data_IF_663392328228
#
_entry.id   IF_663392328228
#
_cell.length_a   1.000
_cell.length_b   1.000
_cell.length_c   1.000
_cell.angle_alpha   90.00
_cell.angle_beta   90.00
_cell.angle_gamma   90.00
#
_symmetry.space_group_name_H-M   'P 1'
#
loop_
_entity.id
_entity.type
_entity.pdbx_description
1 polymer ?
#
# COMPACT_ATOMS: atom_id res chain seq x y z
N UNK A 1 -19.64 16.16 -8.00
CA UNK A 1 -19.69 14.79 -7.52
C UNK A 1 -18.31 14.81 -6.71
N UNK A 2 -17.76 13.89 -5.85
CA UNK A 2 -16.56 13.90 -5.03
C UNK A 2 -15.64 13.11 -5.67
N UNK A 3 -13.91 13.94 -6.29
CA UNK A 3 -13.40 12.60 -6.97
C UNK A 3 -12.94 11.60 -6.33
N UNK A 4 -12.95 10.44 -6.86
CA UNK A 4 -12.62 8.97 -5.89
C UNK A 4 -11.28 9.52 -5.61
N UNK A 5 -10.76 8.69 -4.27
CA UNK A 5 -9.38 8.80 -3.68
C UNK A 5 -8.57 7.47 -4.12
N UNK A 6 -7.25 8.07 -4.43
CA UNK A 6 -6.26 6.94 -5.48
C UNK A 6 -5.37 6.66 -4.02
N UNK A 7 -5.73 5.11 -4.79
CA UNK A 7 -4.97 4.33 -3.93
C UNK A 7 -3.63 3.69 -5.10
N UNK A 8 -2.43 3.65 -4.61
CA UNK A 8 -1.16 2.95 -5.03
C UNK A 8 -1.26 2.06 -4.66
N UNK A 9 -1.06 0.79 -5.38
CA UNK A 9 -1.19 -0.96 -5.04
C UNK A 9 0.22 -1.03 -5.65
N UNK A 10 1.23 -2.01 -4.75
CA UNK A 10 2.65 -2.12 -4.88
C UNK A 10 2.66 -3.07 -4.63
N UNK A 11 2.69 -4.74 -5.36
CA UNK A 11 2.26 -6.02 -4.64
C UNK A 11 2.71 -6.50 -6.51
N UNK A 12 3.71 -7.31 -6.18
CA UNK A 12 4.53 -7.85 -7.41
C UNK A 12 4.03 -9.46 -8.15
N UNK A 13 2.76 -9.94 -6.95
CA UNK A 13 2.28 -11.39 -7.35
C UNK A 13 1.14 -10.61 -8.32
N UNK A 14 0.94 -11.44 -9.27
CA UNK A 14 -0.27 -10.90 -10.43
C UNK A 14 -1.64 -11.12 -9.61
N UNK A 15 -1.82 -12.56 -9.41
CA UNK A 15 -3.08 -12.73 -8.69
C UNK A 15 -3.31 -11.50 -7.62
N UNK A 16 -2.64 -11.75 -6.27
CA UNK A 16 -2.75 -10.93 -4.95
C UNK A 16 -3.47 -9.04 -5.76
N UNK A 17 -2.18 -8.98 -6.83
CA UNK A 17 -2.77 -7.84 -6.88
C UNK A 17 -3.97 -7.51 -7.59
N UNK A 18 -4.30 -8.25 -8.42
CA UNK A 18 -5.53 -8.36 -9.50
C UNK A 18 -6.50 -8.52 -8.45
N UNK A 19 -6.44 -9.39 -7.32
CA UNK A 19 -7.84 -9.48 -6.51
C UNK A 19 -8.00 -7.95 -5.64
N UNK A 20 -6.62 -7.26 -5.23
CA UNK A 20 -6.61 -6.16 -4.42
C UNK A 20 -7.32 -5.10 -5.23
N UNK A 21 -6.31 -5.44 -6.53
CA UNK A 21 -7.45 -4.22 -7.43
C UNK A 21 -8.96 -3.90 -8.36
N UNK A 22 -8.81 -4.92 -8.09
CA UNK A 22 -10.62 -5.08 -7.92
C UNK A 22 -11.60 -4.75 -6.73
N UNK A 23 -11.49 -5.51 -6.13
CA UNK A 23 -12.06 -4.50 -4.70
C UNK A 23 -11.98 -3.31 -4.62
N UNK A 24 -10.78 -2.70 -4.41
CA UNK A 24 -10.64 -1.41 -4.40
C UNK A 24 -11.88 -0.69 -5.64
N UNK A 25 -11.59 -1.43 -6.71
CA UNK A 25 -12.36 -1.08 -7.30
C UNK A 25 -13.51 -0.69 -7.36
N UNK A 26 -14.11 -1.82 -7.07
CA UNK A 26 -15.85 -2.23 -6.45
C UNK A 26 -15.96 -1.49 -5.17
N UNK A 27 -15.10 -0.54 -4.51
CA UNK A 27 -15.18 0.41 -3.30
C UNK A 27 -14.91 1.64 -3.55
N UNK A 28 -14.86 1.94 -5.15
CA UNK A 28 -14.74 3.47 -5.20
C UNK A 28 -13.68 4.00 -5.15
N UNK A 29 -12.11 3.25 -4.83
CA UNK A 29 -11.13 3.60 -5.56
C UNK A 29 -10.63 4.04 -6.59
N UNK A 30 -10.00 5.00 -7.04
CA UNK A 30 -8.77 4.80 -8.31
C UNK A 30 -7.58 4.01 -7.68
N UNK A 31 -7.06 3.34 -8.74
CA UNK A 31 -6.02 2.28 -8.64
C UNK A 31 -4.91 2.31 -9.54
N UNK A 32 -3.88 3.07 -9.03
CA UNK A 32 -2.65 2.64 -9.79
C UNK A 32 -1.97 1.29 -9.68
N UNK A 33 -1.21 0.81 -9.98
CA UNK A 33 -0.79 -0.22 -9.51
C UNK A 33 0.91 -0.46 -9.90
N UNK A 34 1.44 -1.05 -9.44
CA UNK A 34 3.16 -0.66 -9.37
C UNK A 34 3.43 -2.45 -9.00
N UNK A 35 4.43 -3.26 -10.27
CA UNK A 35 4.60 -4.64 -10.02
C UNK A 35 5.91 -4.82 -9.07
N UNK A 36 6.18 -3.38 -8.73
CA UNK A 36 7.83 -3.83 -7.72
C UNK A 36 8.15 -2.42 -6.66
N UNK A 37 9.08 -2.38 -6.20
CA UNK A 37 9.54 -0.82 -5.11
C UNK A 37 9.96 -0.25 -6.45
N UNK A 38 10.45 -0.07 -7.20
CA UNK A 38 11.13 0.95 -8.13
C UNK A 38 9.37 1.28 -9.28
N UNK A 39 8.92 0.93 -9.34
CA UNK A 39 7.69 1.29 -9.98
C UNK A 39 6.65 2.18 -9.13
N UNK A 40 6.65 1.74 -7.84
CA UNK A 40 6.32 2.01 -6.61
C UNK A 40 6.44 3.38 -6.45
N UNK A 41 7.73 3.87 -6.37
CA UNK A 41 8.58 5.24 -5.93
C UNK A 41 8.01 6.27 -7.26
N UNK A 42 8.48 5.64 -8.14
CA UNK A 42 7.84 6.51 -9.42
C UNK A 42 6.79 6.64 -9.28
N UNK A 43 5.38 6.12 -9.37
CA UNK A 43 4.07 6.43 -9.20
C UNK A 43 3.91 6.75 -8.24
N UNK A 44 4.35 7.03 -7.01
CA UNK A 44 4.27 7.85 -6.03
C UNK A 44 4.69 9.50 -5.98
N UNK A 45 5.72 9.17 -6.92
CA UNK A 45 6.04 10.20 -7.22
C UNK A 45 5.11 11.31 -8.56
N UNK A 46 4.82 10.58 -9.14
CA UNK A 46 3.79 10.90 -10.61
C UNK A 46 2.19 11.09 -10.65
N UNK A 47 1.67 10.36 -9.32
CA UNK A 47 0.11 10.15 -8.79
C UNK A 47 -0.44 10.85 -7.87
N UNK A 48 0.83 11.15 -6.94
CA UNK A 48 0.80 11.64 -5.78
C UNK A 48 -1.23 10.95 -4.51
N UNK A 49 -0.93 9.59 -4.33
CA UNK A 49 -1.93 8.78 -4.05
C UNK A 49 -2.16 9.59 -2.54
N UNK A 50 -3.72 8.80 -2.26
CA UNK A 50 -4.55 9.40 -1.27
C UNK A 50 -3.60 8.39 0.05
N UNK A 51 -3.27 7.01 -0.64
CA UNK A 51 -2.91 5.84 0.34
C UNK A 51 -2.42 4.84 -0.44
N UNK A 52 -1.35 4.08 0.28
CA UNK A 52 -1.15 2.75 -0.54
C UNK A 52 -1.29 1.92 0.00
N UNK A 53 -1.21 0.85 -0.45
CA UNK A 53 -1.15 -0.64 -0.52
C UNK A 53 0.15 -1.37 -0.61
N UNK A 54 0.99 -1.89 0.26
CA UNK A 54 2.22 -2.16 -0.09
C UNK A 54 2.56 -3.84 0.29
N UNK A 55 3.13 -4.41 -0.48
CA UNK A 55 3.96 -5.74 -0.11
C UNK A 55 5.51 -5.67 0.12
N UNK A 56 5.87 -5.98 1.16
CA UNK A 56 6.98 -6.25 1.89
C UNK A 56 8.07 -6.39 0.81
N UNK A 57 7.55 -8.01 0.38
CA UNK A 57 8.16 -8.76 -0.05
C UNK A 57 8.22 -9.03 -1.22
N UNK A 58 8.84 -8.32 -1.91
CA UNK A 58 9.35 -7.83 -3.57
C UNK A 58 10.51 -7.74 -3.86
N UNK A 59 11.04 -8.31 -4.66
CA UNK A 59 12.72 -8.58 -5.45
C UNK A 59 13.06 -6.83 -5.78
N UNK A 60 14.29 -6.95 -6.20
CA UNK A 60 14.51 -5.86 -6.71
C UNK A 60 14.76 -4.17 -5.36
N UNK A 61 13.96 -3.58 -5.45
CA UNK A 61 13.84 -2.20 -4.73
C UNK A 61 12.58 -3.45 -3.33
N UNK A 62 12.56 -2.92 -2.41
CA UNK A 62 11.89 -4.15 -1.23
C UNK A 62 11.22 -2.91 -1.03
N UNK A 63 9.79 -3.63 -0.45
CA UNK A 63 8.67 -2.55 0.07
C UNK A 63 9.28 -1.92 1.59
N UNK A 64 10.27 -2.43 2.33
CA UNK A 64 10.84 -2.18 3.40
C UNK A 64 11.53 -0.71 3.15
N UNK A 65 12.11 -0.94 1.91
CA UNK A 65 12.77 0.88 1.55
C UNK A 65 11.71 1.46 0.39
N UNK A 66 10.84 1.30 0.62
CA UNK A 66 10.34 2.18 -0.30
C UNK A 66 9.41 3.29 0.69
N UNK A 67 8.89 1.93 1.63
CA UNK A 67 8.06 2.56 3.05
C UNK A 67 9.28 3.79 3.28
N UNK A 68 10.16 3.19 3.81
CA UNK A 68 11.26 4.21 4.75
C UNK A 68 11.14 5.70 3.39
N UNK A 69 11.67 6.04 2.64
CA UNK A 69 11.66 6.59 1.88
C UNK A 69 10.12 7.39 1.53
N UNK A 70 9.35 6.55 1.59
CA UNK A 70 7.90 7.30 1.64
C UNK A 70 7.75 8.34 3.20
N UNK A 71 8.46 7.64 3.98
CA UNK A 71 8.23 8.52 5.12
C UNK A 71 9.59 9.37 5.71
N UNK A 72 10.26 9.63 5.06
CA UNK A 72 11.38 10.26 4.84
C UNK A 72 11.32 11.58 3.79
N UNK A 73 10.35 11.96 2.90
CA UNK A 73 9.90 12.43 1.90
C UNK A 73 8.81 13.46 2.84
N UNK A 74 8.88 14.69 2.58
CA UNK A 74 7.96 15.46 3.80
C UNK A 74 6.34 15.53 2.62
N UNK A 75 6.53 15.22 1.43
CA UNK A 75 5.26 15.19 0.34
C UNK A 75 4.72 13.93 1.04
N UNK A 76 5.31 12.63 1.13
CA UNK A 76 4.35 12.03 1.56
C UNK A 76 4.73 10.91 2.82
N UNK A 77 5.40 11.86 4.10
CA UNK A 77 5.58 11.39 5.44
C UNK A 77 4.27 10.85 6.06
N UNK A 78 3.17 11.70 5.69
CA UNK A 78 1.51 11.38 6.02
C UNK A 78 0.66 10.34 5.42
N UNK A 79 0.91 10.24 4.15
CA UNK A 79 0.28 8.76 3.46
C UNK A 79 0.39 8.03 4.14
N UNK A 80 -1.56 7.77 4.50
CA UNK A 80 -1.85 6.40 4.81
C UNK A 80 -0.92 5.08 3.99
N UNK A 81 -0.36 4.02 4.66
CA UNK A 81 -0.04 2.87 3.93
C UNK A 81 -0.15 1.79 5.02
N UNK A 82 -1.12 0.92 3.99
CA UNK A 82 -1.51 -0.04 4.52
C UNK A 82 -0.55 -1.53 4.04
N UNK A 83 -0.23 -2.35 4.77
CA UNK A 83 1.00 -2.92 4.44
C UNK A 83 0.17 -4.70 4.50
N UNK A 84 -0.03 -5.44 2.87
CA UNK A 84 0.36 -7.01 2.82
C UNK A 84 1.19 -7.29 2.89
N UNK A 85 1.70 -8.31 3.72
CA UNK A 85 2.72 -9.59 3.35
C UNK A 85 3.00 -10.99 3.85
N UNK A 86 3.58 -11.75 2.88
CA UNK A 86 3.40 -13.16 3.23
C UNK A 86 4.30 -13.34 4.65
N UNK A 87 5.50 -12.14 4.83
CA UNK A 87 6.30 -12.04 6.07
C UNK A 87 5.92 -12.21 7.28
N UNK A 88 6.21 -13.14 8.20
CA UNK A 88 5.65 -13.77 9.15
C UNK A 88 6.20 -12.60 10.36
N UNK A 89 7.47 -12.16 10.57
CA UNK A 89 8.27 -11.36 11.03
C UNK A 89 8.99 -10.04 10.59
N UNK A 90 8.01 -8.59 11.17
CA UNK A 90 8.75 -7.35 10.67
C UNK A 90 9.61 -6.80 11.65
N UNK A 91 10.27 -6.49 11.20
CA UNK A 91 11.05 -5.68 12.11
C UNK A 91 10.30 -4.63 13.36
N UNK A 92 10.57 -4.38 14.31
CA UNK A 92 9.91 -3.23 14.98
C UNK A 92 10.14 -1.51 14.05
N UNK A 93 11.18 -1.18 13.53
CA UNK A 93 10.84 -0.10 13.14
C UNK A 93 10.38 0.15 11.88
N UNK A 94 10.05 -1.18 11.21
CA UNK A 94 8.43 -0.93 10.25
C UNK A 94 6.97 -0.85 10.80
N UNK A 95 7.31 -1.58 11.83
CA UNK A 95 5.92 -1.50 12.18
C UNK A 95 5.79 -0.06 12.57
N UNK A 96 6.76 0.57 13.42
CA UNK A 96 6.60 2.30 13.78
C UNK A 96 6.61 3.00 12.90
N UNK A 97 6.58 2.58 11.25
CA UNK A 97 6.21 3.41 10.68
C UNK A 97 5.27 3.72 10.10
N UNK A 98 4.08 2.34 10.39
CA UNK A 98 2.96 2.36 9.69
C UNK A 98 1.78 2.22 10.69
N UNK A 99 2.15 1.65 11.82
CA UNK A 99 1.00 1.62 12.86
C UNK A 99 0.97 -0.27 12.50
N UNK A 100 1.12 -0.75 13.91
CA UNK A 100 0.50 -2.20 13.67
C UNK A 100 -0.83 -2.63 13.28
N UNK A 101 -1.82 -1.83 13.14
CA UNK A 101 -3.48 -2.21 12.91
C UNK A 101 -2.98 -2.03 10.74
N UNK A 102 -2.17 -1.73 10.80
CA UNK A 102 -2.04 -1.53 9.19
C UNK A 102 -1.40 -2.77 8.56
N UNK A 103 -1.40 -3.63 9.26
CA UNK A 103 -0.31 -4.99 9.08
C UNK A 103 -1.52 -6.23 8.50
N UNK A 104 -1.36 -6.59 7.40
CA UNK A 104 -2.57 -7.46 7.02
C UNK A 104 -1.32 -8.99 6.44
N UNK A 105 -1.44 -10.00 7.39
CA UNK A 105 -0.31 -11.25 6.63
C UNK A 105 -1.12 -11.70 5.92
N UNK A 106 -0.45 -12.76 4.61
CA UNK A 106 -0.84 -13.00 3.67
C UNK A 106 -1.22 -14.52 3.86
N UNK A 107 -1.97 -15.27 4.16
CA UNK A 107 -3.63 -14.63 3.12
C UNK A 107 -4.50 -14.01 3.65
N UNK A 108 -4.96 -12.70 3.51
CA UNK A 108 -5.13 -11.82 4.10
C UNK A 108 -7.41 -11.32 3.28
N UNK A 109 -7.68 -11.06 4.22
CA UNK A 109 -9.50 -10.85 3.68
C UNK A 109 -9.16 -9.51 3.13
N UNK A 110 -9.63 -8.86 1.77
CA UNK A 110 -9.45 -7.80 1.14
C UNK A 110 -10.66 -6.95 1.46
N UNK A 111 -11.71 -7.18 2.36
CA UNK A 111 -12.88 -6.49 2.74
C UNK A 111 -12.54 -6.04 4.26
N UNK A 112 -11.16 -6.33 4.60
CA UNK A 112 -10.71 -5.96 6.20
C UNK A 112 -9.46 -5.04 5.60
N UNK A 113 -8.94 -5.39 4.55
CA UNK A 113 -8.00 -4.34 4.05
C UNK A 113 -8.52 -2.78 3.57
N UNK A 114 -10.10 -2.79 2.78
CA UNK A 114 -10.82 -1.79 2.54
C UNK A 114 -11.17 -0.93 3.54
N UNK A 115 -11.76 -2.11 5.17
CA UNK A 115 -12.02 -1.27 6.01
C UNK A 115 -11.27 -0.37 6.98
N UNK A 116 -10.13 -0.62 6.73
CA UNK A 116 -8.72 -0.46 7.17
C UNK A 116 -8.30 1.18 6.40
N UNK A 117 -8.40 0.86 5.29
CA UNK A 117 -8.43 2.13 4.16
C UNK A 117 -9.30 3.26 4.41
N UNK A 118 -10.45 2.91 4.13
CA UNK A 118 -11.63 4.15 5.04
C UNK A 118 -11.65 4.55 6.36
N UNK A 119 -11.28 4.11 6.93
CA UNK A 119 -10.75 4.21 8.60
C UNK A 119 -9.40 5.64 8.28
N UNK A 120 -8.76 5.37 7.46
CA UNK A 120 -7.49 6.16 7.20
C UNK A 120 -7.49 7.13 6.37
N UNK A 121 -8.35 7.25 5.15
CA UNK A 121 -8.74 8.26 3.95
C UNK A 121 -10.02 8.76 4.38
N UNK A 122 -10.57 8.41 4.92
CA UNK A 122 -12.28 8.92 5.66
C UNK A 122 -12.55 9.78 6.19
#
# INVERSE_FOLDING_TARGET
MAERKKVLLVEDDESVRQLVRVTLQMNEYEVIEAKDGLEGLLFLDMHKPDAVVLDLMMPDVGGERMLAQLRQTEETRRTPVVIITGKPEVAPEVVGLVGQENFFPKPFDPDAVIDRLNALVG
#
